data_IF_549100999493
#
_entry.id   IF_549100999493
#
_cell.length_a   1.000
_cell.length_b   1.000
_cell.length_c   1.000
_cell.angle_alpha   90.00
_cell.angle_beta   90.00
_cell.angle_gamma   90.00
#
_symmetry.space_group_name_H-M   'P 1'
#
loop_
_entity.id
_entity.type
_entity.pdbx_description
1 polymer ?
#
# COMPACT_ATOMS: atom_id res chain seq x y z
N UNK A 1 -11.07 21.81 -16.75
CA UNK A 1 -9.53 21.89 -17.10
C UNK A 1 -8.96 22.59 -18.39
N UNK A 2 -7.83 23.00 -18.30
CA UNK A 2 -6.89 23.87 -19.54
C UNK A 2 -6.40 23.04 -20.27
N UNK A 3 -6.44 23.20 -21.61
CA UNK A 3 -6.22 22.28 -22.51
C UNK A 3 -4.49 21.54 -22.22
N UNK A 4 -3.55 22.87 -21.75
CA UNK A 4 -2.08 22.28 -21.80
C UNK A 4 -2.16 21.29 -21.06
N UNK A 5 -2.88 21.22 -19.51
CA UNK A 5 -3.01 20.57 -18.49
C UNK A 5 -3.40 18.75 -18.98
N UNK A 6 -4.31 18.76 -19.57
CA UNK A 6 -5.22 17.36 -20.38
C UNK A 6 -4.09 17.14 -21.21
N UNK A 7 -3.26 17.63 -22.00
CA UNK A 7 -2.45 16.92 -22.73
C UNK A 7 -0.96 16.31 -22.14
N UNK A 8 -0.46 16.89 -20.96
CA UNK A 8 0.22 16.87 -19.77
C UNK A 8 -0.36 15.37 -19.45
N UNK A 9 -1.55 15.32 -18.75
CA UNK A 9 -2.10 14.49 -18.22
C UNK A 9 -2.10 12.91 -18.73
N UNK A 10 -2.60 12.96 -20.68
CA UNK A 10 -2.68 12.26 -21.14
C UNK A 10 -0.59 11.67 -22.00
N UNK A 11 0.28 12.43 -21.57
CA UNK A 11 1.69 11.49 -21.57
C UNK A 11 2.01 10.44 -20.34
N UNK A 12 0.96 10.76 -19.18
CA UNK A 12 1.33 9.95 -18.26
C UNK A 12 0.52 8.28 -18.59
N UNK A 13 1.70 7.69 -18.71
CA UNK A 13 1.08 6.01 -18.57
C UNK A 13 1.43 5.27 -17.65
N UNK A 14 0.06 5.03 -17.23
CA UNK A 14 -0.04 4.32 -15.87
C UNK A 14 -1.53 3.54 -15.73
N UNK A 15 -0.79 2.51 -15.32
CA UNK A 15 -2.51 1.02 -15.15
C UNK A 15 -3.74 1.61 -14.99
N UNK A 16 -3.17 2.34 -13.49
CA UNK A 16 -4.54 2.99 -12.96
C UNK A 16 -4.47 3.87 -12.65
N UNK A 17 -5.16 5.42 -13.94
CA UNK A 17 -4.99 6.44 -13.80
C UNK A 17 -6.08 7.34 -12.73
N UNK A 18 -5.37 7.73 -11.62
CA UNK A 18 -6.85 8.81 -10.94
C UNK A 18 -6.19 10.07 -11.51
N UNK A 19 -7.48 10.94 -12.25
CA UNK A 19 -7.07 12.21 -12.79
C UNK A 19 -6.94 13.52 -11.55
N UNK A 20 -7.59 13.21 -10.59
CA UNK A 20 -7.23 14.18 -9.69
C UNK A 20 -6.18 14.14 -8.96
N UNK A 21 -5.24 12.82 -8.95
CA UNK A 21 -3.35 13.04 -8.26
C UNK A 21 -2.46 13.30 -9.21
N UNK A 22 -3.11 13.16 -10.97
CA UNK A 22 -2.14 13.80 -12.05
C UNK A 22 -2.49 15.06 -12.39
N UNK A 23 -3.55 15.39 -12.06
CA UNK A 23 -3.56 16.97 -12.11
C UNK A 23 -3.18 17.99 -10.91
N UNK A 24 -3.16 17.01 -10.12
CA UNK A 24 -2.05 17.61 -8.63
C UNK A 24 -0.48 17.73 -8.82
N UNK A 25 -0.34 16.90 -9.53
CA UNK A 25 1.33 16.51 -10.28
C UNK A 25 1.47 17.38 -11.37
N UNK A 26 0.40 17.86 -12.43
CA UNK A 26 1.16 18.58 -13.26
C UNK A 26 0.48 20.06 -12.97
N UNK A 27 -0.12 20.96 -12.14
CA UNK A 27 -0.85 22.09 -12.02
C UNK A 27 -0.90 22.00 -10.90
N UNK A 28 0.11 23.38 -10.07
CA UNK A 28 -0.11 23.85 -8.79
C UNK A 28 -1.47 24.95 -8.42
N UNK A 29 -1.88 25.59 -9.72
CA UNK A 29 -3.50 26.53 -9.57
C UNK A 29 -4.64 25.63 -9.52
N UNK A 30 -4.99 25.07 -9.05
CA UNK A 30 -5.92 24.05 -8.25
C UNK A 30 -6.66 25.38 -7.49
N UNK A 31 -8.13 25.63 -7.62
CA UNK A 31 -9.46 26.31 -6.99
C UNK A 31 -10.52 25.40 -6.93
N UNK A 32 -11.13 25.16 -5.89
CA UNK A 32 -12.44 24.62 -5.58
C UNK A 32 -13.78 25.54 -5.69
N UNK A 33 -14.49 25.36 -6.45
CA UNK A 33 -16.45 26.06 -5.83
C UNK A 33 -17.27 25.43 -5.31
N UNK A 34 -17.70 26.42 -3.98
CA UNK A 34 -18.90 25.31 -3.79
C UNK A 34 -20.09 25.22 -4.26
N UNK A 35 -20.43 23.64 -5.27
CA UNK A 35 -21.95 23.58 -5.98
C UNK A 35 -22.56 22.89 -5.18
N UNK A 36 -23.87 23.85 -5.00
CA UNK A 36 -25.20 22.80 -4.18
C UNK A 36 -25.38 21.46 -5.10
N UNK A 37 -25.38 20.54 -4.24
CA UNK A 37 -25.85 19.45 -4.81
C UNK A 37 -27.33 18.72 -4.35
N UNK A 38 -28.04 19.20 -4.95
CA UNK A 38 -29.29 19.06 -5.25
C UNK A 38 -29.65 17.19 -4.73
N UNK A 39 -30.79 17.03 -4.23
CA UNK A 39 -31.20 15.43 -3.98
C UNK A 39 -31.46 14.88 -5.30
N UNK A 40 -31.24 13.40 -5.64
CA UNK A 40 -31.23 13.00 -6.79
C UNK A 40 -32.78 12.68 -6.80
N UNK A 41 -33.08 12.51 -8.34
CA UNK A 41 -35.08 12.33 -8.20
C UNK A 41 -35.25 11.21 -8.21
N UNK A 42 -34.08 10.20 -8.43
CA UNK A 42 -34.11 8.42 -8.28
C UNK A 42 -32.93 8.06 -8.35
N UNK A 43 -32.86 6.93 -7.04
CA UNK A 43 -31.94 6.26 -7.11
C UNK A 43 -31.11 6.54 -5.59
N UNK A 44 -31.06 5.23 -5.16
CA UNK A 44 -30.14 5.44 -3.88
C UNK A 44 -28.67 5.61 -4.34
N UNK A 45 -27.84 6.13 -3.29
CA UNK A 45 -26.42 6.36 -3.60
C UNK A 45 -25.44 4.90 -3.18
N UNK A 46 -24.96 4.79 -4.57
CA UNK A 46 -24.00 3.81 -4.29
C UNK A 46 -23.15 3.79 -3.53
N UNK A 47 -22.84 4.55 -2.99
CA UNK A 47 -21.48 4.81 -1.90
C UNK A 47 -22.41 4.39 -0.50
N UNK A 48 -21.62 3.31 -0.45
CA UNK A 48 -21.48 2.71 0.72
C UNK A 48 -20.34 2.88 1.83
N UNK A 49 -20.47 2.89 3.35
CA UNK A 49 -19.03 2.86 4.02
C UNK A 49 -18.01 2.03 3.83
N UNK A 50 -18.58 0.83 3.57
CA UNK A 50 -17.18 -0.22 2.50
C UNK A 50 -17.22 0.09 1.22
N UNK A 51 -17.51 0.67 0.32
CA UNK A 51 -17.44 0.69 -0.93
C UNK A 51 -16.04 1.91 -0.93
N UNK A 52 -16.05 3.39 -0.01
CA UNK A 52 -15.73 4.15 0.05
C UNK A 52 -13.98 3.90 0.96
N UNK A 53 -14.31 2.51 1.76
CA UNK A 53 -13.46 1.85 2.61
C UNK A 53 -12.23 1.51 1.58
N UNK A 54 -13.12 0.45 0.98
CA UNK A 54 -12.26 -0.38 -0.52
C UNK A 54 -11.68 0.93 -1.26
N UNK A 55 -12.06 1.86 -1.93
CA UNK A 55 -11.44 2.95 -2.29
C UNK A 55 -10.71 4.01 -1.63
N UNK A 56 -10.72 3.35 -0.76
CA UNK A 56 -9.59 4.73 0.00
C UNK A 56 -7.99 3.27 0.53
N UNK A 57 -8.67 2.41 0.76
CA UNK A 57 -7.45 1.04 0.86
C UNK A 57 -6.62 1.34 -0.53
N UNK A 58 -7.56 1.04 -1.65
CA UNK A 58 -6.78 0.94 -2.91
C UNK A 58 -6.34 2.24 -3.24
N UNK A 59 -6.68 3.70 -3.10
CA UNK A 59 -5.72 4.43 -2.59
C UNK A 59 -4.11 4.84 -2.38
N UNK A 60 -4.15 4.12 -0.88
CA UNK A 60 -3.40 4.02 -0.20
C UNK A 60 -2.29 2.99 -0.73
N UNK A 61 -2.54 1.75 -0.68
CA UNK A 61 -1.89 0.70 -1.75
C UNK A 61 -1.10 0.90 -2.91
N UNK A 62 -2.19 1.71 -3.90
CA UNK A 62 -1.46 1.90 -5.50
C UNK A 62 -0.75 3.39 -5.46
N UNK A 63 -0.94 4.23 -4.75
CA UNK A 63 -0.37 5.59 -5.08
C UNK A 63 0.06 5.85 -3.85
N UNK A 64 0.79 5.17 -2.77
CA UNK A 64 1.22 5.59 -1.30
C UNK A 64 2.64 4.54 -1.40
N UNK A 65 3.31 5.64 -0.84
CA UNK A 65 4.37 4.01 -0.27
C UNK A 65 4.51 3.67 1.44
N UNK A 66 3.45 3.69 1.57
CA UNK A 66 3.03 3.81 3.61
C UNK A 66 3.73 2.97 3.72
N UNK A 67 3.03 1.35 3.41
CA UNK A 67 3.10 0.09 3.85
C UNK A 67 4.21 -0.60 3.64
N UNK A 68 5.16 -0.18 2.70
CA UNK A 68 7.06 -0.09 2.58
C UNK A 68 7.21 0.62 4.15
N UNK A 69 7.27 1.93 3.91
CA UNK A 69 8.07 2.49 4.80
C UNK A 69 7.25 1.97 6.50
N UNK A 70 5.97 1.63 6.83
CA UNK A 70 5.80 0.76 8.08
C UNK A 70 6.75 -0.37 8.31
N UNK A 71 6.55 -0.95 7.29
CA UNK A 71 7.71 -2.20 7.11
C UNK A 71 9.15 -2.44 7.38
N UNK A 72 9.63 -0.88 7.21
CA UNK A 72 11.05 -0.93 7.32
C UNK A 72 10.74 -0.20 8.91
N UNK A 73 10.08 0.08 9.27
CA UNK A 73 10.00 0.57 10.81
C UNK A 73 9.94 -0.66 11.35
N UNK A 74 9.04 -1.18 11.09
CA UNK A 74 8.76 -2.97 11.48
C UNK A 74 9.94 -3.55 11.83
N UNK A 75 10.89 -3.56 10.86
CA UNK A 75 11.85 -4.02 10.71
C UNK A 75 13.28 -3.49 11.57
N UNK A 76 13.34 -2.10 11.69
CA UNK A 76 14.39 -1.42 12.72
C UNK A 76 13.95 -1.79 13.90
N UNK A 77 12.45 -2.03 14.47
CA UNK A 77 11.78 -2.25 15.41
C UNK A 77 12.10 -3.94 16.42
N UNK A 78 12.13 -4.70 14.90
CA UNK A 78 12.81 -6.18 15.53
C UNK A 78 14.13 -6.51 15.78
N UNK A 79 14.58 -5.43 14.94
CA UNK A 79 16.58 -5.65 15.26
C UNK A 79 16.71 -5.22 16.26
N UNK A 80 16.03 -4.08 16.97
CA UNK A 80 16.46 -3.54 18.57
C UNK A 80 15.78 -4.33 19.35
N UNK A 81 14.99 -5.04 19.44
CA UNK A 81 14.07 -5.84 20.04
C UNK A 81 15.32 -7.04 20.13
N UNK A 82 15.47 -7.42 18.99
CA UNK A 82 16.25 -8.90 19.60
C UNK A 82 17.76 -8.63 19.25
N UNK A 83 18.60 -7.31 19.36
CA UNK A 83 19.63 -7.10 20.27
C UNK A 83 19.51 -7.08 21.78
N UNK A 84 17.99 -6.02 21.77
CA UNK A 84 17.90 -5.88 23.38
C UNK A 84 18.19 -6.99 24.61
N UNK A 85 17.07 -8.10 23.58
CA UNK A 85 16.73 -9.24 24.65
C UNK A 85 18.19 -10.26 24.52
N UNK A 86 18.60 -10.62 22.91
CA UNK A 86 19.97 -10.65 22.92
C UNK A 86 21.01 -10.04 24.48
N UNK A 87 21.27 -9.12 24.78
CA UNK A 87 22.13 -8.36 25.78
C UNK A 87 21.96 -9.46 27.41
N UNK A 88 20.09 -8.49 27.25
CA UNK A 88 19.70 -9.27 28.26
C UNK A 88 20.12 -10.46 28.45
N UNK A 89 19.74 -11.51 28.01
CA UNK A 89 20.37 -13.14 27.75
C UNK A 89 21.92 -12.92 28.02
N UNK A 90 22.59 -12.22 27.36
CA UNK A 90 24.50 -12.73 27.80
C UNK A 90 24.68 -11.87 29.15
N UNK A 91 23.79 -10.85 29.70
CA UNK A 91 24.39 -10.66 30.88
C UNK A 91 23.73 -11.20 32.21
N UNK A 92 22.59 -11.80 31.76
CA UNK A 92 21.72 -12.45 32.99
C UNK A 92 22.14 -14.37 32.66
N UNK A 93 23.50 -14.33 32.36
CA UNK A 93 24.26 -15.56 32.00
C UNK A 93 24.98 -15.70 33.48
N UNK A 94 24.41 -15.83 34.47
CA UNK A 94 24.52 -16.51 35.77
C UNK A 94 24.59 -18.02 35.88
N UNK A 95 25.39 -18.79 35.50
CA UNK A 95 26.01 -19.70 36.03
C UNK A 95 24.73 -21.19 36.51
N UNK A 96 24.07 -21.06 36.83
CA UNK A 96 23.04 -21.95 37.53
C UNK A 96 21.80 -22.21 36.94
N UNK A 97 21.67 -22.56 35.79
CA UNK A 97 20.37 -23.09 35.17
C UNK A 97 20.58 -24.23 34.23
N UNK A 98 19.60 -25.18 34.37
CA UNK A 98 20.02 -26.71 33.78
C UNK A 98 19.57 -26.39 32.21
N UNK A 99 20.04 -26.65 31.23
CA UNK A 99 19.94 -26.11 29.89
C UNK A 99 18.29 -26.99 29.11
N UNK A 100 17.12 -26.41 29.62
CA UNK A 100 15.95 -26.70 29.44
C UNK A 100 15.10 -25.92 28.74
N UNK A 101 15.59 -24.31 28.43
CA UNK A 101 14.63 -23.25 28.61
C UNK A 101 14.54 -22.76 27.23
N UNK A 102 15.20 -23.55 26.12
CA UNK A 102 15.03 -23.59 24.87
C UNK A 102 13.63 -23.77 24.02
N UNK A 103 13.25 -24.85 24.52
CA UNK A 103 11.88 -25.51 23.73
C UNK A 103 10.73 -24.96 23.55
N UNK A 104 10.08 -24.29 24.87
CA UNK A 104 9.03 -23.20 24.51
C UNK A 104 9.09 -22.29 23.43
N UNK A 105 9.88 -21.33 23.89
CA UNK A 105 10.32 -20.50 23.68
C UNK A 105 10.85 -20.28 22.02
N UNK A 106 11.43 -21.36 21.23
CA UNK A 106 11.86 -21.22 20.07
C UNK A 106 10.56 -21.93 19.57
N UNK A 107 9.33 -22.55 19.85
CA UNK A 107 8.21 -23.30 19.32
C UNK A 107 7.40 -22.02 18.71
N UNK A 108 7.42 -20.94 19.95
CA UNK A 108 6.81 -19.44 19.83
C UNK A 108 6.89 -18.53 18.94
N UNK A 109 7.90 -18.07 18.86
CA UNK A 109 9.39 -17.57 18.40
C UNK A 109 9.18 -17.93 16.93
N UNK A 110 9.69 -19.10 16.18
CA UNK A 110 10.05 -19.46 15.48
C UNK A 110 8.96 -19.09 14.48
N UNK A 111 7.95 -19.57 14.57
CA UNK A 111 6.59 -19.10 13.70
C UNK A 111 5.91 -18.32 13.60
N UNK A 112 6.06 -17.20 14.77
CA UNK A 112 6.03 -15.76 14.68
C UNK A 112 7.27 -14.82 14.16
N UNK A 113 8.20 -15.05 13.78
CA UNK A 113 9.02 -14.73 12.93
C UNK A 113 8.50 -15.04 11.37
N UNK A 114 8.80 -16.26 11.18
CA UNK A 114 8.43 -16.81 9.87
C UNK A 114 7.39 -16.13 9.14
N UNK A 115 5.99 -15.98 9.98
CA UNK A 115 5.04 -15.40 9.66
C UNK A 115 4.87 -14.23 9.73
N UNK A 116 6.09 -13.16 10.03
CA UNK A 116 6.27 -12.12 9.54
C UNK A 116 7.24 -11.56 8.43
N UNK A 117 8.20 -12.74 8.24
CA UNK A 117 8.76 -12.55 7.27
C UNK A 117 8.13 -13.33 5.89
N UNK A 118 7.22 -13.85 6.13
CA UNK A 118 6.26 -14.06 4.79
C UNK A 118 5.61 -13.21 4.52
N UNK A 119 4.49 -12.10 5.54
CA UNK A 119 4.47 -10.92 5.59
C UNK A 119 5.25 -9.82 4.68
N UNK A 120 6.06 -9.83 5.03
CA UNK A 120 7.18 -8.73 4.79
C UNK A 120 7.63 -9.63 2.57
N UNK A 121 7.40 -10.15 2.93
CA UNK A 121 7.43 -11.21 1.14
C UNK A 121 6.54 -10.77 0.54
N UNK A 122 5.17 -11.34 1.29
CA UNK A 122 4.23 -11.02 0.34
C UNK A 122 3.54 -9.26 0.56
N UNK A 123 4.18 -8.63 0.99
CA UNK A 123 4.39 -6.88 0.64
C UNK A 123 5.25 -6.94 -0.65
N UNK A 124 6.15 -7.37 -0.73
CA UNK A 124 7.48 -6.86 -1.73
C UNK A 124 6.82 -7.96 -2.93
N UNK A 125 6.22 -8.95 -3.10
CA UNK A 125 5.33 -9.54 -4.37
C UNK A 125 4.31 -8.71 -4.69
N UNK A 126 3.53 -8.46 -3.75
CA UNK A 126 2.60 -7.25 -4.36
C UNK A 126 3.06 -5.75 -4.61
N UNK A 127 4.40 -5.54 -4.31
CA UNK A 127 4.54 -4.12 -5.09
C UNK A 127 5.45 -4.41 -6.44
N UNK A 128 6.18 -5.41 -6.54
CA UNK A 128 6.54 -5.84 -7.28
C UNK A 128 5.74 -6.38 -8.71
N UNK A 129 4.59 -6.77 -8.38
CA UNK A 129 3.47 -6.96 -9.04
C UNK A 129 2.94 -5.40 -9.96
N UNK A 130 3.11 -4.96 -9.17
CA UNK A 130 2.45 -3.42 -9.45
C UNK A 130 3.41 -2.62 -10.06
N UNK A 131 4.88 -2.56 -10.05
CA UNK A 131 6.10 -2.52 -10.76
C UNK A 131 5.93 -3.35 -12.06
N UNK A 132 5.49 -4.44 -12.21
CA UNK A 132 5.29 -5.49 -13.14
C UNK A 132 4.23 -4.97 -14.43
N UNK A 133 2.77 -4.54 -13.82
CA UNK A 133 1.88 -3.97 -14.54
C UNK A 133 1.79 -2.51 -15.05
N UNK A 134 2.98 -1.82 -14.28
CA UNK A 134 3.49 -0.76 -14.65
C UNK A 134 4.57 -0.82 -16.31
N UNK A 135 5.17 -1.79 -16.34
CA UNK A 135 5.91 -2.02 -17.49
C UNK A 135 4.96 -2.37 -18.82
N UNK A 136 3.91 -3.74 -18.12
CA UNK A 136 3.07 -3.88 -19.00
C UNK A 136 2.31 -2.82 -19.86
N UNK A 137 2.88 -2.10 -20.49
CA UNK A 137 2.15 -1.17 -21.54
C UNK A 137 0.95 -1.88 -22.04
N UNK A 138 -0.63 -2.75 -21.69
CA UNK A 138 -1.78 -3.09 -22.62
C UNK A 138 -2.52 -1.76 -22.48
N UNK A 139 -3.10 -1.85 -23.68
CA UNK A 139 -4.09 -0.96 -24.13
C UNK A 139 -5.01 -0.54 -22.45
N UNK A 140 -5.59 0.45 -22.42
CA UNK A 140 -6.06 0.38 -21.16
C UNK A 140 -7.77 0.05 -21.62
N UNK A 141 -8.31 -0.03 -22.69
CA UNK A 141 -9.32 -0.44 -23.25
C UNK A 141 -9.40 -0.68 -24.95
N UNK A 142 -10.09 -1.55 -25.34
CA UNK A 142 -10.31 -1.52 -26.83
C UNK A 142 -11.50 -1.07 -27.26
N UNK A 143 -11.16 -0.21 -28.22
CA UNK A 143 -12.51 0.09 -28.74
C UNK A 143 -13.06 -0.64 -30.06
N UNK A 144 -14.09 -1.37 -30.10
CA UNK A 144 -14.58 -2.40 -30.83
C UNK A 144 -15.09 -1.14 -32.02
N UNK A 145 -15.00 -1.67 -33.24
CA UNK A 145 -15.55 -1.32 -34.25
C UNK A 145 -17.46 -0.87 -33.90
N UNK A 146 -17.92 0.49 -34.08
CA UNK A 146 -19.17 0.38 -34.65
C UNK A 146 -19.20 -0.02 -35.39
N UNK A 147 -20.58 -0.96 -35.95
CA UNK A 147 -21.07 -1.59 -36.36
C UNK A 147 -22.14 -0.01 -37.15
N UNK A 148 -21.86 0.45 -38.25
CA UNK A 148 -22.68 1.61 -39.04
C UNK A 148 -23.74 0.88 -39.59
#
# INVERSE_FOLDING_TARGET
MKKSVMEAIGQFRTPHPIVALLALRVTEKIGSIQVDHQERPNGQSSYTLKILFRQFMHGLIYHSDLPLKCLRWAGIGSIGLGLGAGLFCCLRSESDLPAKTGGPAVLILLPLFSGILILCLWIVAEYLHRILEGLYQGPAYLIGEKEV
#
